data_IF_048667653720
#
_entry.id   IF_048667653720
#
_cell.length_a   1.000
_cell.length_b   1.000
_cell.length_c   1.000
_cell.angle_alpha   90.00
_cell.angle_beta   90.00
_cell.angle_gamma   90.00
#
_symmetry.space_group_name_H-M   'P 1'
#
loop_
_entity.id
_entity.type
_entity.pdbx_description
1 polymer ?
#
# COMPACT_ATOMS: atom_id res chain seq x y z
N UNK A 1 -1.25 15.24 -35.87
CA UNK A 1 -2.37 13.96 -35.58
C UNK A 1 -2.21 13.10 -34.16
N UNK A 2 -2.51 13.67 -32.41
CA UNK A 2 -2.14 13.00 -31.60
C UNK A 2 -3.12 13.08 -30.31
N UNK A 3 -4.15 14.37 -30.61
CA UNK A 3 -5.07 14.85 -29.85
C UNK A 3 -6.40 13.51 -29.49
N UNK A 4 -6.69 12.45 -30.63
CA UNK A 4 -7.77 11.86 -30.54
C UNK A 4 -7.63 10.41 -29.95
N UNK A 5 -6.14 10.02 -29.35
CA UNK A 5 -5.58 8.66 -29.15
C UNK A 5 -6.07 8.83 -27.61
N UNK A 6 -5.68 10.18 -26.47
CA UNK A 6 -5.55 10.31 -25.12
C UNK A 6 -7.50 10.16 -24.92
N UNK A 7 -7.99 10.54 -25.88
CA UNK A 7 -9.23 10.97 -25.53
C UNK A 7 -10.10 9.40 -25.53
N UNK A 8 -9.40 8.51 -26.23
CA UNK A 8 -9.83 6.84 -26.65
C UNK A 8 -9.37 6.22 -25.00
N UNK A 9 -8.41 6.60 -24.63
CA UNK A 9 -7.56 5.39 -23.89
C UNK A 9 -8.59 5.99 -22.14
N UNK A 10 -8.99 7.26 -22.38
CA UNK A 10 -9.64 7.91 -21.11
C UNK A 10 -10.72 7.32 -21.24
N UNK A 11 -11.38 7.09 -21.69
CA UNK A 11 -12.71 6.34 -22.34
C UNK A 11 -13.23 4.92 -21.69
N UNK A 12 -11.53 3.95 -21.92
CA UNK A 12 -11.79 2.59 -21.52
C UNK A 12 -11.10 2.61 -19.97
N UNK A 13 -10.19 3.42 -19.56
CA UNK A 13 -9.93 3.26 -18.15
C UNK A 13 -11.25 3.33 -17.37
N UNK A 14 -12.16 4.61 -17.60
CA UNK A 14 -13.52 5.15 -16.81
C UNK A 14 -14.28 3.61 -17.20
N UNK A 15 -14.49 3.12 -17.98
CA UNK A 15 -15.32 2.14 -18.57
C UNK A 15 -14.95 0.82 -17.43
N UNK A 16 -14.02 0.17 -17.52
CA UNK A 16 -12.93 -0.68 -16.76
C UNK A 16 -13.12 -0.39 -15.21
N UNK A 17 -13.17 0.64 -14.96
CA UNK A 17 -13.87 1.02 -13.43
C UNK A 17 -15.32 1.09 -13.01
N UNK A 18 -16.13 1.13 -13.98
CA UNK A 18 -17.50 1.21 -13.60
C UNK A 18 -17.99 -0.29 -13.41
N UNK A 19 -17.53 -1.14 -14.16
CA UNK A 19 -17.66 -2.14 -14.54
C UNK A 19 -17.13 -3.09 -12.94
N UNK A 20 -16.50 -2.68 -12.17
CA UNK A 20 -15.26 -3.22 -11.55
C UNK A 20 -15.94 -2.85 -10.14
N UNK A 21 -16.75 -1.29 -9.98
CA UNK A 21 -17.55 -0.90 -8.79
C UNK A 21 -19.01 -1.67 -8.85
N UNK A 22 -19.46 -1.97 -10.79
CA UNK A 22 -20.91 -2.94 -10.29
C UNK A 22 -20.71 -4.04 -9.97
N UNK A 23 -19.74 -4.74 -10.10
CA UNK A 23 -19.33 -6.20 -9.26
C UNK A 23 -19.34 -6.41 -7.59
N UNK A 24 -18.95 -4.70 -7.21
CA UNK A 24 -18.77 -4.88 -5.54
C UNK A 24 -19.67 -5.00 -4.88
N UNK A 25 -20.69 -4.73 -5.73
CA UNK A 25 -22.26 -4.07 -4.84
C UNK A 25 -23.20 -5.37 -4.59
N UNK A 26 -22.84 -6.09 -4.29
CA UNK A 26 -23.32 -7.46 -4.23
C UNK A 26 -22.98 -8.35 -3.24
N UNK A 27 -22.48 -7.86 -1.50
CA UNK A 27 -22.66 -8.74 -0.83
C UNK A 27 -22.37 -7.57 0.53
N UNK A 28 -23.72 -7.21 0.84
CA UNK A 28 -23.10 -6.25 2.57
C UNK A 28 -24.56 -6.24 2.95
N UNK A 29 -25.48 -7.16 3.21
CA UNK A 29 -26.88 -6.81 4.01
C UNK A 29 -26.88 -8.28 5.35
N UNK A 30 -27.46 -8.07 6.17
CA UNK A 30 -27.60 -8.87 7.12
C UNK A 30 -26.50 -8.79 8.23
N UNK A 31 -26.32 -7.78 9.01
CA UNK A 31 -26.50 -7.98 10.81
C UNK A 31 -27.32 -6.39 11.30
N UNK A 32 -28.53 -6.37 11.77
CA UNK A 32 -29.23 -5.71 13.11
C UNK A 32 -28.41 -5.76 14.13
N UNK A 33 -28.54 -4.63 14.24
CA UNK A 33 -28.24 -5.09 16.07
C UNK A 33 -29.19 -3.23 16.17
N UNK A 34 -30.07 -2.97 17.32
CA UNK A 34 -30.52 -2.03 17.74
C UNK A 34 -29.71 -1.42 18.46
N UNK A 35 -29.58 -0.28 18.92
CA UNK A 35 -29.60 0.66 20.17
C UNK A 35 -29.44 2.40 19.87
N UNK A 36 -30.87 2.73 20.09
CA UNK A 36 -30.74 4.12 20.67
C UNK A 36 -30.36 4.21 21.79
N UNK A 37 -29.11 5.54 21.58
CA UNK A 37 -29.81 6.98 22.39
C UNK A 37 -29.05 8.10 22.33
N UNK A 38 -29.57 8.85 22.13
CA UNK A 38 -28.93 10.87 21.19
C UNK A 38 -27.99 11.17 22.47
N UNK A 39 -26.87 12.15 22.39
CA UNK A 39 -26.70 13.34 23.18
C UNK A 39 -25.70 14.07 22.24
N UNK A 40 -26.91 15.17 21.74
CA UNK A 40 -26.38 16.59 21.09
C UNK A 40 -25.08 17.02 21.87
N UNK A 41 -24.35 17.67 21.14
CA UNK A 41 -24.07 19.06 21.84
C UNK A 41 -22.88 19.76 20.36
N UNK A 42 -23.41 21.44 20.33
CA UNK A 42 -23.17 22.20 19.18
C UNK A 42 -22.11 22.73 19.01
N UNK A 43 -21.07 22.66 17.49
CA UNK A 43 -21.20 24.33 16.60
C UNK A 43 -19.71 24.85 17.09
N UNK A 44 -18.77 25.11 16.69
CA UNK A 44 -18.15 26.22 16.37
C UNK A 44 -16.56 26.22 15.83
N UNK A 45 -16.72 26.99 15.02
CA UNK A 45 -15.46 28.09 14.39
C UNK A 45 -14.49 26.89 13.44
N UNK A 46 -14.28 27.08 12.31
CA UNK A 46 -12.59 27.36 11.46
C UNK A 46 -11.76 28.60 11.99
N UNK A 47 -10.54 28.35 12.84
CA UNK A 47 -9.72 29.58 12.67
C UNK A 47 -8.31 28.59 12.69
N UNK A 48 -7.69 28.91 11.87
CA UNK A 48 -6.04 29.08 11.90
C UNK A 48 -4.97 28.23 12.27
N UNK A 49 -4.34 27.46 11.03
CA UNK A 49 -2.69 26.99 10.71
C UNK A 49 -2.31 27.95 11.70
N UNK A 50 -1.73 27.48 12.83
CA UNK A 50 -0.63 28.30 13.85
C UNK A 50 0.25 26.79 13.77
N UNK A 51 1.15 27.57 14.03
CA UNK A 51 2.63 26.78 13.75
C UNK A 51 3.25 26.22 14.97
N UNK A 52 3.61 24.39 14.73
CA UNK A 52 4.41 23.96 15.29
C UNK A 52 4.59 24.00 16.67
N UNK A 53 3.56 24.08 18.27
CA UNK A 53 4.69 23.53 19.06
C UNK A 53 5.23 22.27 19.45
N UNK A 54 6.43 22.00 19.53
CA UNK A 54 6.76 20.58 19.44
C UNK A 54 6.05 19.98 21.18
N UNK A 55 5.08 19.64 21.27
CA UNK A 55 4.24 19.18 21.73
C UNK A 55 4.94 17.53 21.97
N UNK A 56 5.74 17.43 23.08
CA UNK A 56 5.62 15.81 23.10
C UNK A 56 4.61 15.25 23.46
N UNK A 57 3.99 13.96 22.62
CA UNK A 57 3.18 13.38 22.57
C UNK A 57 3.37 12.42 24.38
N UNK A 58 1.86 12.74 25.06
CA UNK A 58 2.27 11.79 26.10
C UNK A 58 2.23 10.33 26.45
N UNK A 59 3.20 9.73 27.23
CA UNK A 59 3.89 8.69 27.20
C UNK A 59 2.36 7.83 27.38
N UNK A 60 1.58 8.09 27.35
CA UNK A 60 -0.23 7.19 26.40
C UNK A 60 -0.12 7.08 25.47
N UNK A 61 -0.15 8.24 24.89
CA UNK A 61 -0.41 8.56 23.16
C UNK A 61 0.58 7.23 22.60
N UNK A 62 1.63 7.38 23.35
CA UNK A 62 2.91 6.72 22.39
C UNK A 62 2.78 5.33 22.91
N UNK A 63 2.51 4.85 23.93
CA UNK A 63 2.13 3.32 24.04
C UNK A 63 1.39 2.89 23.94
N UNK A 64 0.19 3.53 23.37
CA UNK A 64 -0.90 3.55 22.54
C UNK A 64 -0.60 3.31 21.04
N UNK A 65 0.41 4.39 19.97
CA UNK A 65 1.07 3.94 19.34
C UNK A 65 1.15 2.80 19.13
N UNK A 66 2.67 2.20 20.07
CA UNK A 66 3.12 0.95 20.12
C UNK A 66 2.63 0.03 19.81
N UNK A 67 1.42 -0.10 20.79
CA UNK A 67 0.36 -0.90 20.95
C UNK A 67 -0.64 -1.18 19.91
N UNK A 68 -1.07 -0.81 19.14
CA UNK A 68 -1.52 -0.39 17.91
C UNK A 68 -0.68 -0.63 16.81
N UNK A 69 0.85 -0.75 16.79
CA UNK A 69 1.59 -1.18 15.72
C UNK A 69 1.83 -0.11 14.95
N UNK A 70 3.21 0.38 14.77
CA UNK A 70 3.48 1.46 13.68
C UNK A 70 3.62 0.30 12.72
N UNK A 71 3.05 0.54 11.85
CA UNK A 71 3.14 -0.13 10.61
C UNK A 71 4.03 0.77 9.39
N UNK A 72 4.96 0.60 9.31
CA UNK A 72 5.22 0.84 7.51
C UNK A 72 5.19 -0.07 6.87
N UNK A 73 4.87 1.07 5.62
CA UNK A 73 4.91 0.53 4.06
C UNK A 73 5.24 1.50 3.45
N UNK A 74 6.39 1.02 2.58
CA UNK A 74 7.27 1.73 1.24
C UNK A 74 6.72 1.05 -0.09
N UNK A 75 5.86 1.50 -1.04
CA UNK A 75 5.38 1.09 -2.02
C UNK A 75 6.65 1.81 -3.22
N UNK A 76 8.00 1.11 -4.22
CA UNK A 76 7.91 2.36 -4.88
C UNK A 76 8.29 0.76 -6.73
N UNK A 77 7.94 1.72 -7.69
CA UNK A 77 7.51 1.22 -9.17
C UNK A 77 8.73 2.25 -10.01
N UNK A 78 9.33 1.61 -11.15
CA UNK A 78 10.07 2.20 -11.65
C UNK A 78 9.97 1.54 -13.20
N UNK A 79 9.99 2.68 -14.42
CA UNK A 79 10.09 1.87 -15.59
C UNK A 79 11.62 2.40 -15.61
N UNK A 80 12.69 1.38 -15.62
CA UNK A 80 13.80 1.25 -16.34
C UNK A 80 14.38 1.31 -17.47
N UNK A 81 13.34 0.96 -18.27
CA UNK A 81 13.17 1.17 -19.63
C UNK A 81 11.69 1.19 -20.27
N UNK A 82 11.45 1.52 -21.14
CA UNK A 82 10.11 1.55 -21.54
C UNK A 82 9.69 0.00 -22.03
N UNK A 83 10.04 -1.07 -21.62
CA UNK A 83 9.38 -2.33 -21.60
C UNK A 83 10.47 -3.19 -20.50
N UNK A 84 11.04 -2.46 -19.54
CA UNK A 84 11.30 -2.90 -17.80
C UNK A 84 10.77 -2.39 -16.92
N UNK A 85 10.04 -2.96 -16.28
CA UNK A 85 9.78 -2.37 -15.17
C UNK A 85 10.28 -3.13 -13.91
N UNK A 86 10.28 -2.60 -12.67
CA UNK A 86 10.59 -2.83 -11.52
C UNK A 86 9.79 -2.29 -10.45
N UNK A 87 9.50 -2.92 -9.49
CA UNK A 87 8.59 -3.09 -8.40
C UNK A 87 8.93 -3.68 -6.84
N UNK A 88 8.05 -3.21 -5.54
CA UNK A 88 8.50 -3.62 -4.89
C UNK A 88 7.51 -2.84 -3.44
N UNK A 89 8.46 -3.79 -2.68
CA UNK A 89 7.67 -3.37 -1.22
C UNK A 89 8.95 -3.40 -0.52
N UNK A 90 8.40 -2.62 1.03
CA UNK A 90 9.26 -2.80 2.68
C UNK A 90 8.22 -2.66 3.05
N UNK A 91 7.49 -3.47 4.08
CA UNK A 91 6.40 -3.74 5.58
C UNK A 91 7.52 -3.76 6.26
N UNK A 92 7.10 -3.40 7.31
CA UNK A 92 7.54 -3.76 8.61
C UNK A 92 6.51 -3.36 9.90
N UNK A 93 6.26 -4.28 10.65
CA UNK A 93 5.48 -4.06 11.94
C UNK A 93 6.29 -4.76 13.33
N UNK A 94 5.60 -4.39 13.81
CA UNK A 94 6.27 -5.00 15.42
C UNK A 94 6.68 -6.31 15.68
N UNK A 95 6.15 -7.66 14.78
CA UNK A 95 6.21 -8.51 14.81
C UNK A 95 7.10 -9.04 13.37
N UNK A 96 7.03 -8.64 12.63
CA UNK A 96 7.04 -9.06 11.71
C UNK A 96 7.42 -7.97 10.26
N UNK A 97 8.69 -8.28 9.32
CA UNK A 97 8.80 -7.77 8.21
C UNK A 97 9.38 -8.42 7.08
N UNK A 98 8.90 -7.75 5.76
CA UNK A 98 9.03 -8.38 4.64
C UNK A 98 9.20 -7.55 3.40
N UNK A 99 10.34 -7.95 2.67
CA UNK A 99 10.82 -6.72 1.77
C UNK A 99 10.97 -7.69 0.36
N UNK A 100 10.16 -7.16 -0.60
CA UNK A 100 9.50 -7.87 -1.83
C UNK A 100 10.39 -6.89 -2.72
N UNK A 101 11.39 -7.73 -3.88
CA UNK A 101 11.35 -6.85 -4.99
C UNK A 101 11.17 -7.83 -6.01
N UNK A 102 10.74 -7.11 -7.24
CA UNK A 102 10.59 -7.68 -8.56
C UNK A 102 10.61 -6.82 -9.86
N UNK A 103 11.03 -7.54 -11.00
CA UNK A 103 11.65 -7.50 -12.15
C UNK A 103 10.68 -7.99 -13.07
N UNK A 104 9.97 -7.18 -14.15
CA UNK A 104 9.49 -7.92 -15.60
C UNK A 104 10.05 -7.23 -16.73
N UNK A 105 10.95 -7.68 -17.56
CA UNK A 105 11.21 -7.57 -18.64
C UNK A 105 10.25 -8.17 -19.78
N UNK A 106 9.69 -7.29 -20.20
CA UNK A 106 8.36 -7.05 -21.46
C UNK A 106 9.22 -7.91 -23.12
N UNK A 107 9.96 -7.22 -23.35
CA UNK A 107 11.11 -7.75 -24.47
C UNK A 107 11.17 -9.11 -24.31
N UNK A 108 11.47 -9.13 -23.36
CA UNK A 108 12.06 -10.95 -23.36
C UNK A 108 11.37 -12.06 -22.78
N UNK A 109 10.12 -11.70 -22.04
CA UNK A 109 9.33 -12.08 -21.32
C UNK A 109 9.68 -12.61 -20.06
N UNK A 110 10.80 -12.17 -19.07
CA UNK A 110 11.75 -12.51 -19.11
C UNK A 110 10.92 -11.70 -16.86
N UNK A 111 11.14 -12.69 -16.14
CA UNK A 111 10.27 -12.20 -14.62
C UNK A 111 11.41 -13.04 -13.87
N UNK A 112 11.45 -11.58 -12.46
CA UNK A 112 13.02 -12.22 -11.47
C UNK A 112 12.66 -11.33 -10.59
N UNK A 113 12.77 -11.80 -9.53
CA UNK A 113 12.64 -11.47 -8.06
C UNK A 113 13.17 -11.83 -6.69
N UNK A 114 13.36 -11.37 -5.58
CA UNK A 114 13.89 -11.57 -4.72
C UNK A 114 12.60 -11.36 -3.52
N UNK A 115 12.27 -12.02 -2.60
CA UNK A 115 11.67 -11.62 -1.32
C UNK A 115 12.45 -12.26 -0.22
N UNK A 116 12.64 -11.32 0.92
CA UNK A 116 13.34 -11.43 2.02
C UNK A 116 12.32 -11.13 3.28
N UNK A 117 11.81 -11.73 4.57
CA UNK A 117 11.17 -11.80 5.88
C UNK A 117 11.93 -11.74 6.73
N UNK A 118 11.68 -11.48 8.08
CA UNK A 118 12.07 -11.95 9.56
C UNK A 118 11.02 -11.95 10.09
N UNK A 119 11.05 -12.53 11.53
CA UNK A 119 10.04 -12.13 12.31
C UNK A 119 10.41 -11.98 13.65
N UNK A 120 10.06 -11.39 14.92
CA UNK A 120 10.51 -11.01 15.92
C UNK A 120 10.90 -11.87 16.64
N UNK A 121 10.98 -13.51 16.29
CA UNK A 121 11.11 -14.68 17.17
C UNK A 121 12.88 -14.97 16.79
N UNK A 122 13.22 -14.26 15.53
CA UNK A 122 14.34 -14.72 14.76
C UNK A 122 14.28 -15.79 13.83
N UNK A 123 12.82 -15.96 13.22
CA UNK A 123 12.86 -16.68 12.15
C UNK A 123 12.81 -15.70 10.88
N UNK A 124 13.33 -16.59 9.49
CA UNK A 124 14.32 -15.57 8.60
C UNK A 124 13.77 -16.36 7.73
N UNK A 125 14.22 -15.67 6.39
CA UNK A 125 13.72 -16.49 5.31
C UNK A 125 14.14 -15.77 3.72
N UNK A 126 14.96 -16.23 3.08
CA UNK A 126 14.84 -15.29 2.09
C UNK A 126 14.55 -16.51 0.72
N UNK A 127 13.86 -15.76 -0.75
CA UNK A 127 13.35 -16.63 -1.52
C UNK A 127 13.44 -15.90 -3.00
N UNK A 128 14.52 -16.66 -4.07
CA UNK A 128 15.00 -16.03 -4.95
C UNK A 128 14.24 -16.48 -6.34
N UNK A 129 14.03 -16.01 -7.33
CA UNK A 129 13.63 -16.81 -8.25
C UNK A 129 14.37 -15.65 -9.83
N UNK A 130 14.90 -16.59 -10.82
CA UNK A 130 15.12 -16.29 -12.12
C UNK A 130 16.44 -15.14 -12.00
N UNK A 131 17.09 -14.90 -10.58
CA UNK A 131 18.34 -14.66 -10.39
C UNK A 131 19.38 -15.20 -10.59
N UNK A 132 20.03 -15.43 -11.63
CA UNK A 132 21.27 -16.16 -12.00
C UNK A 132 22.82 -15.67 -10.78
N UNK A 133 22.31 -16.76 -9.81
CA UNK A 133 23.27 -16.82 -8.58
C UNK A 133 24.58 -17.15 -8.92
N UNK A 134 25.00 -17.13 -10.66
CA UNK A 134 26.74 -17.11 -10.69
C UNK A 134 27.29 -16.10 -9.80
N UNK A 135 27.90 -16.97 -8.98
CA UNK A 135 29.32 -16.40 -7.81
C UNK A 135 30.53 -16.16 -9.46
N UNK A 136 30.36 -15.07 -9.76
CA UNK A 136 32.04 -14.75 -10.45
C UNK A 136 32.89 -14.65 -9.60
N UNK A 137 33.51 -16.00 -9.96
CA UNK A 137 34.76 -15.76 -9.22
C UNK A 137 35.91 -15.09 -10.80
#
# INVERSE_FOLDING_TARGET
MCIKYISILGFLVLFLIVETLAASKVEAEMVENDDDDDEDDDNSDMKTVEMETLVEPSRKILADIVQKGQFFQDIFAENVAPLKIQFGHVCENPNEWEQRFEQKDFEKNHHQGKVRWGNRNGGYGEHYWDLNHHNGK
#
